data_IF_937587357643
#
_entry.id   IF_937587357643
#
_cell.length_a   1.000
_cell.length_b   1.000
_cell.length_c   1.000
_cell.angle_alpha   90.00
_cell.angle_beta   90.00
_cell.angle_gamma   90.00
#
_symmetry.space_group_name_H-M   'P 1'
#
loop_
_entity.id
_entity.type
_entity.pdbx_description
1 polymer ?
#
# COMPACT_ATOMS: atom_id res chain seq x y z
N UNK A 1 42.80 26.85 28.42
CA UNK A 1 43.05 25.91 28.10
C UNK A 1 41.20 24.98 27.87
N UNK A 2 40.44 25.51 26.33
CA UNK A 2 39.09 25.65 26.62
C UNK A 2 38.41 24.85 25.49
N UNK A 3 38.15 23.61 25.87
CA UNK A 3 37.48 22.96 24.75
C UNK A 3 36.16 23.07 24.62
N UNK A 4 35.10 23.53 24.00
CA UNK A 4 33.75 23.70 24.26
C UNK A 4 33.37 22.62 23.50
N UNK A 5 32.91 21.06 24.24
CA UNK A 5 32.06 20.31 23.53
C UNK A 5 31.03 20.77 23.13
N UNK A 6 30.73 21.03 21.23
CA UNK A 6 29.80 21.64 21.07
C UNK A 6 28.90 20.02 20.68
N UNK A 7 27.12 19.78 21.22
CA UNK A 7 26.47 18.98 21.04
C UNK A 7 26.28 18.68 19.06
N UNK A 8 26.68 17.46 18.44
CA UNK A 8 26.49 17.69 16.91
C UNK A 8 24.98 17.87 16.77
N UNK A 9 24.54 18.17 15.66
CA UNK A 9 22.97 18.67 15.23
C UNK A 9 22.66 17.63 15.19
N UNK A 10 21.65 17.04 15.52
CA UNK A 10 20.93 15.83 15.18
C UNK A 10 20.83 15.57 13.45
N UNK A 11 21.12 14.26 13.01
CA UNK A 11 21.13 14.72 11.40
C UNK A 11 19.98 13.84 11.85
N UNK A 12 19.19 14.83 11.03
CA UNK A 12 17.71 14.35 10.54
C UNK A 12 17.89 12.91 9.92
N UNK A 13 17.65 11.83 9.80
CA UNK A 13 16.91 10.55 9.76
C UNK A 13 16.90 10.50 8.43
N UNK A 14 17.57 10.90 6.96
CA UNK A 14 16.66 10.74 5.99
C UNK A 14 16.26 9.74 5.51
N UNK A 15 14.50 9.17 5.34
CA UNK A 15 14.21 8.39 5.20
C UNK A 15 14.93 7.27 4.36
N UNK A 16 15.31 6.39 4.96
CA UNK A 16 15.70 5.28 3.77
C UNK A 16 14.93 5.58 2.42
N UNK A 17 16.17 5.54 1.26
CA UNK A 17 14.74 5.53 -0.09
C UNK A 17 14.10 4.22 -0.18
N UNK A 18 14.09 2.85 0.61
CA UNK A 18 13.62 1.41 0.92
C UNK A 18 12.27 2.08 1.89
N UNK A 19 11.89 2.85 2.76
CA UNK A 19 11.21 3.28 3.11
C UNK A 19 10.43 3.81 2.98
N UNK A 20 10.43 4.82 1.94
CA UNK A 20 9.44 5.52 1.12
C UNK A 20 8.84 4.84 0.38
N UNK A 21 9.46 4.10 -0.59
CA UNK A 21 9.11 3.11 -1.94
C UNK A 21 8.16 2.02 -1.32
N UNK A 22 8.17 1.30 0.17
CA UNK A 22 7.43 0.98 1.21
C UNK A 22 6.00 1.25 1.16
N UNK A 23 5.92 2.63 1.80
CA UNK A 23 5.06 3.51 2.14
C UNK A 23 4.36 3.73 0.63
N UNK A 24 4.74 4.27 -0.43
CA UNK A 24 4.22 4.05 -1.72
C UNK A 24 3.43 3.25 -1.48
N UNK A 25 3.94 1.58 -2.15
CA UNK A 25 3.29 0.28 -2.20
C UNK A 25 1.79 0.28 -1.25
N UNK A 26 2.16 0.62 -0.32
CA UNK A 26 1.22 0.49 0.94
C UNK A 26 0.03 1.20 0.28
N UNK A 27 0.38 2.39 -0.03
CA UNK A 27 -0.80 3.83 -0.15
C UNK A 27 -1.25 3.42 -1.65
N UNK A 28 -0.83 2.68 -2.21
CA UNK A 28 -1.27 2.46 -3.34
C UNK A 28 -1.97 0.73 -3.17
N UNK A 29 -1.20 0.18 -2.20
CA UNK A 29 -2.59 -0.95 -1.67
C UNK A 29 -3.83 -0.69 -1.23
N UNK A 30 -3.78 0.22 -0.34
CA UNK A 30 -5.17 0.94 0.56
C UNK A 30 -5.98 1.42 -1.02
N UNK A 31 -5.90 2.50 -1.67
CA UNK A 31 -5.95 3.32 -2.96
C UNK A 31 -6.97 1.78 -3.79
N UNK A 32 -6.23 0.58 -4.01
CA UNK A 32 -7.34 -0.56 -4.77
C UNK A 32 -8.34 -1.04 -4.12
N UNK A 33 -7.60 -1.00 -2.90
CA UNK A 33 -8.55 -1.49 -1.55
C UNK A 33 -9.54 -0.55 -1.40
N UNK A 34 -9.40 0.11 -1.23
CA UNK A 34 -11.44 1.58 -1.10
C UNK A 34 -11.76 1.79 -2.28
N UNK A 35 -11.05 1.24 -3.98
CA UNK A 35 -12.14 1.29 -5.59
C UNK A 35 -12.57 -0.24 -5.22
N UNK A 36 -11.84 -1.42 -4.42
CA UNK A 36 -13.03 -2.73 -4.69
C UNK A 36 -14.05 -2.21 -3.66
N UNK A 37 -14.27 -1.79 -2.73
CA UNK A 37 -14.79 -1.86 -1.54
C UNK A 37 -16.14 -0.68 -1.94
N UNK A 38 -16.15 0.84 -2.76
CA UNK A 38 -16.79 1.05 -3.28
C UNK A 38 -17.51 0.31 -4.36
N UNK A 39 -16.91 -0.21 -4.86
CA UNK A 39 -16.96 -0.71 -6.57
C UNK A 39 -18.06 -2.05 -5.87
N UNK A 40 -18.10 -2.95 -4.74
CA UNK A 40 -18.64 -3.66 -3.85
C UNK A 40 -20.06 -3.42 -3.93
N UNK A 41 -19.75 -1.95 -3.09
CA UNK A 41 -21.25 -1.41 -2.62
C UNK A 41 -21.94 -0.96 -3.48
N UNK A 42 -21.31 -0.58 -4.68
CA UNK A 42 -22.47 -0.27 -6.01
C UNK A 42 -23.05 -0.81 -6.24
N UNK A 43 -22.29 -2.65 -6.45
CA UNK A 43 -22.92 -3.75 -7.29
C UNK A 43 -23.90 -4.28 -6.57
N UNK A 44 -23.79 -4.31 -4.73
CA UNK A 44 -24.85 -4.68 -3.83
C UNK A 44 -25.51 -3.54 -3.98
N UNK A 45 -25.28 -2.29 -4.60
CA UNK A 45 -26.97 -1.40 -4.09
C UNK A 45 -28.07 -1.40 -5.39
N UNK A 46 -27.34 -1.96 -6.88
CA UNK A 46 -27.92 -2.33 -7.81
C UNK A 46 -28.29 -4.19 -8.00
N UNK A 47 -28.09 -4.51 -7.18
CA UNK A 47 -28.36 -6.02 -7.70
C UNK A 47 -28.16 -6.62 -6.01
N UNK A 48 -28.89 -6.87 -4.99
CA UNK A 48 -28.37 -6.96 -3.97
C UNK A 48 -28.07 -8.61 -3.24
N UNK A 49 -28.68 -9.48 -5.06
CA UNK A 49 -28.63 -10.82 -4.91
C UNK A 49 -27.75 -11.49 -5.79
N UNK A 50 -27.01 -10.85 -6.43
CA UNK A 50 -25.74 -11.21 -7.11
C UNK A 50 -25.98 -11.89 -8.23
N UNK A 51 -27.24 -11.88 -8.69
CA UNK A 51 -27.56 -12.48 -9.93
C UNK A 51 -27.37 -11.46 -11.64
N UNK A 52 -27.53 -10.81 -11.32
CA UNK A 52 -27.48 -10.08 -12.53
C UNK A 52 -26.23 -10.20 -13.50
N UNK A 53 -26.41 -10.26 -14.38
CA UNK A 53 -25.47 -10.59 -15.63
C UNK A 53 -24.81 -9.12 -16.05
N UNK A 54 -25.48 -8.24 -16.07
CA UNK A 54 -25.09 -6.56 -16.39
C UNK A 54 -23.63 -6.30 -15.41
N UNK A 55 -23.79 -6.41 -14.23
CA UNK A 55 -22.81 -6.28 -13.41
C UNK A 55 -21.63 -7.27 -13.14
N UNK A 56 -21.80 -7.83 -14.36
CA UNK A 56 -20.11 -8.81 -14.42
C UNK A 56 -19.28 -8.32 -14.27
N UNK A 57 -18.86 -7.42 -15.39
CA UNK A 57 -17.78 -6.73 -15.59
C UNK A 57 -17.55 -5.69 -14.14
N UNK A 58 -18.36 -4.98 -13.59
CA UNK A 58 -18.22 -4.47 -12.10
C UNK A 58 -17.61 -5.49 -11.27
N UNK A 59 -17.99 -6.47 -11.10
CA UNK A 59 -17.48 -7.85 -9.92
C UNK A 59 -15.83 -8.17 -10.30
N UNK A 60 -15.74 -8.04 -12.00
CA UNK A 60 -14.12 -8.43 -12.70
C UNK A 60 -13.43 -6.98 -11.83
N UNK A 61 -14.20 -5.96 -12.32
CA UNK A 61 -13.42 -4.68 -11.65
C UNK A 61 -13.03 -5.17 -10.04
N UNK A 62 -13.97 -5.50 -9.43
CA UNK A 62 -13.44 -5.31 -8.01
C UNK A 62 -12.47 -6.49 -7.97
N UNK A 63 -12.26 -7.41 -8.23
CA UNK A 63 -12.03 -8.70 -7.97
C UNK A 63 -10.27 -7.90 -8.42
N UNK A 64 -9.98 -7.29 -9.70
CA UNK A 64 -8.78 -6.90 -10.21
C UNK A 64 -8.37 -5.77 -9.01
N UNK A 65 -9.00 -4.77 -8.78
CA UNK A 65 -8.38 -4.07 -7.78
C UNK A 65 -8.14 -5.11 -6.21
N UNK A 66 -8.93 -5.90 -6.10
CA UNK A 66 -8.30 -6.35 -4.78
C UNK A 66 -7.16 -7.79 -5.06
N UNK A 67 -6.82 -7.84 -6.32
CA UNK A 67 -5.56 -8.67 -6.49
C UNK A 67 -4.23 -7.76 -6.56
N UNK A 68 -4.56 -6.45 -6.83
CA UNK A 68 -3.66 -5.22 -7.30
C UNK A 68 -3.15 -4.93 -5.75
N UNK A 69 -4.36 -5.04 -4.76
CA UNK A 69 -3.66 -4.48 -3.10
C UNK A 69 -3.20 -5.72 -2.38
N UNK A 70 -3.48 -6.74 -3.09
CA UNK A 70 -2.80 -8.13 -2.35
C UNK A 70 -1.45 -7.95 -2.97
N UNK A 71 -1.44 -7.89 -4.43
CA UNK A 71 0.45 -7.44 -4.95
C UNK A 71 1.26 -6.80 -4.54
N UNK A 72 0.50 -5.15 -4.14
CA UNK A 72 1.19 -4.25 -3.72
C UNK A 72 1.80 -4.42 -2.68
N UNK A 73 1.14 -5.17 -1.03
CA UNK A 73 1.33 -5.66 0.15
C UNK A 73 2.13 -6.49 -0.02
N UNK A 74 2.03 -7.68 -0.90
CA UNK A 74 2.89 -8.25 -1.03
C UNK A 74 4.24 -8.36 -1.25
N UNK A 75 4.78 -6.69 -2.27
CA UNK A 75 5.95 -5.92 -2.44
C UNK A 75 6.19 -5.66 -1.61
N UNK A 76 5.43 -5.07 -1.17
CA UNK A 76 5.87 -3.82 0.73
C UNK A 76 6.41 -5.26 1.07
N UNK A 77 6.02 -5.94 2.03
CA UNK A 77 6.36 -6.96 2.98
C UNK A 77 7.91 -7.52 2.22
N UNK A 78 8.19 -7.54 0.97
CA UNK A 78 9.02 -8.25 0.10
C UNK A 78 10.11 -7.07 0.50
N UNK A 79 9.84 -6.02 0.55
CA UNK A 79 10.80 -4.58 0.61
C UNK A 79 11.36 -4.50 2.11
N UNK A 80 10.51 -4.97 3.36
CA UNK A 80 11.14 -4.70 4.32
C UNK A 80 12.13 -5.96 4.57
N UNK A 81 11.91 -6.99 3.77
CA UNK A 81 13.16 -8.09 3.82
C UNK A 81 14.54 -7.93 3.22
N UNK A 82 14.65 -7.01 2.79
CA UNK A 82 16.19 -6.92 2.13
C UNK A 82 16.92 -5.87 2.37
N UNK A 83 17.28 -5.65 3.57
CA UNK A 83 18.68 -5.41 3.94
C UNK A 83 19.39 -7.24 3.90
N UNK A 84 19.73 -7.57 2.88
CA UNK A 84 21.20 -8.91 3.04
C UNK A 84 22.45 -7.60 3.31
N UNK A 85 23.13 -7.50 4.40
CA UNK A 85 23.84 -6.35 4.72
C UNK A 85 24.57 -6.07 5.97
N UNK A 86 23.99 -6.29 7.16
CA UNK A 86 24.25 -5.79 8.13
C UNK A 86 24.64 -7.07 9.12
N UNK A 87 25.72 -7.46 8.66
CA UNK A 87 26.41 -8.22 9.66
C UNK A 87 28.00 -8.16 9.62
#
# INVERSE_FOLDING_TARGET
MGRSNLPSPMRSAEPSPGATARMDLLWGAQTHEAVADSLSDKAHRLDPTGALPALRLLRRMMRDHRIKAMLLRGQAAIADGTAPGAR
#
